data_IF_877465678974
#
_entry.id   IF_877465678974
#
_cell.length_a   1.000
_cell.length_b   1.000
_cell.length_c   1.000
_cell.angle_alpha   90.00
_cell.angle_beta   90.00
_cell.angle_gamma   90.00
#
_symmetry.space_group_name_H-M   'P 1'
#
loop_
_entity.id
_entity.type
_entity.pdbx_description
1 polymer ?
#
# COMPACT_ATOMS: atom_id res chain seq x y z
N UNK A 1 11.80 7.19 4.01
CA UNK A 1 11.76 7.52 1.98
C UNK A 1 13.07 6.75 1.80
N UNK A 2 12.81 6.56 0.43
CA UNK A 2 13.67 5.62 -0.03
C UNK A 2 14.94 6.38 -0.97
N UNK A 3 13.79 8.03 -1.34
CA UNK A 3 14.70 9.12 -2.44
C UNK A 3 14.53 10.53 -1.72
N UNK A 4 15.76 11.03 -1.76
CA UNK A 4 15.77 12.18 -1.54
C UNK A 4 16.51 13.09 -2.71
N UNK A 5 16.30 14.26 -2.63
CA UNK A 5 17.42 15.26 -3.58
C UNK A 5 18.93 15.81 -2.83
N UNK A 6 19.32 16.01 -3.56
CA UNK A 6 20.74 16.64 -3.74
C UNK A 6 20.67 17.90 -3.49
N UNK A 7 22.25 18.58 -3.91
CA UNK A 7 21.80 20.31 -3.41
C UNK A 7 21.62 20.61 -4.65
N UNK A 8 21.70 19.95 -5.82
CA UNK A 8 21.56 20.33 -7.37
C UNK A 8 20.09 20.15 -7.51
N UNK A 9 19.40 19.47 -7.04
CA UNK A 9 18.16 19.09 -6.69
C UNK A 9 17.54 18.01 -7.47
N UNK A 10 19.00 17.01 -7.87
CA UNK A 10 18.56 15.45 -8.57
C UNK A 10 18.25 14.58 -7.54
N UNK A 11 17.04 13.99 -8.10
CA UNK A 11 16.89 12.97 -6.79
C UNK A 11 17.38 11.85 -6.55
N UNK A 12 18.11 11.05 -5.91
CA UNK A 12 19.02 10.17 -5.80
C UNK A 12 17.71 8.64 -4.87
N UNK A 13 18.69 7.68 -4.81
CA UNK A 13 18.27 6.48 -3.85
C UNK A 13 19.08 6.53 -3.32
N UNK A 14 18.48 5.99 -1.94
CA UNK A 14 19.48 5.90 -0.76
C UNK A 14 20.52 4.96 -0.91
N UNK A 15 20.12 3.66 -1.80
CA UNK A 15 21.85 2.68 -1.87
C UNK A 15 22.61 3.67 -2.74
N UNK A 16 22.17 4.72 -3.50
CA UNK A 16 23.24 5.15 -4.29
C UNK A 16 23.81 6.96 -3.52
N UNK A 17 23.52 7.02 -2.18
CA UNK A 17 23.88 8.04 -1.59
C UNK A 17 25.52 7.91 -0.54
N UNK A 18 25.91 8.80 -0.53
CA UNK A 18 26.79 8.88 0.35
C UNK A 18 26.52 9.96 1.67
N UNK A 19 27.24 9.27 2.63
CA UNK A 19 27.28 9.78 3.96
C UNK A 19 27.75 11.05 4.09
N UNK A 20 28.34 11.47 3.29
CA UNK A 20 29.46 12.74 3.09
C UNK A 20 28.68 14.10 2.79
N UNK A 21 27.49 13.41 1.73
CA UNK A 21 26.77 14.60 1.33
C UNK A 21 25.01 15.30 1.62
N UNK A 22 24.73 16.22 1.28
CA UNK A 22 23.89 16.81 1.73
C UNK A 22 22.88 16.74 0.88
N UNK A 23 21.82 16.03 1.83
CA UNK A 23 20.02 15.49 1.17
C UNK A 23 18.90 16.21 1.45
N UNK A 24 18.30 16.42 0.76
CA UNK A 24 16.76 17.19 0.99
C UNK A 24 15.37 16.74 1.01
N UNK A 25 14.76 16.58 2.08
CA UNK A 25 13.31 15.81 0.98
C UNK A 25 12.81 16.02 0.18
N UNK A 26 12.07 15.68 -0.73
CA UNK A 26 11.64 16.07 -2.12
C UNK A 26 10.08 16.89 -1.51
N UNK A 27 9.70 16.82 -0.39
CA UNK A 27 8.28 17.03 -0.03
C UNK A 27 8.37 18.99 0.88
N UNK A 28 9.26 18.78 2.08
CA UNK A 28 9.64 19.62 3.07
C UNK A 28 10.65 20.22 2.43
N UNK A 29 11.66 19.92 1.94
CA UNK A 29 12.89 20.57 1.73
C UNK A 29 13.88 20.55 2.73
N UNK A 30 13.53 19.97 4.03
CA UNK A 30 14.21 19.97 5.35
C UNK A 30 15.02 18.83 5.04
N UNK A 31 16.34 19.12 5.10
CA UNK A 31 17.47 18.04 5.27
C UNK A 31 17.27 16.60 6.39
N UNK A 32 17.96 15.65 5.46
CA UNK A 32 17.46 14.32 5.52
C UNK A 32 18.49 13.44 5.45
N UNK A 33 19.36 12.71 6.18
CA UNK A 33 20.36 11.97 6.60
C UNK A 33 19.84 9.91 5.81
N UNK A 34 21.39 10.11 4.70
CA UNK A 34 20.95 8.24 4.49
C UNK A 34 21.30 7.23 5.36
N UNK A 35 20.13 6.14 5.82
CA UNK A 35 20.52 5.21 6.96
C UNK A 35 20.79 4.05 6.04
N UNK A 36 21.56 3.68 6.37
CA UNK A 36 22.63 2.36 5.88
C UNK A 36 23.00 1.37 6.42
N UNK A 37 21.96 0.27 6.70
CA UNK A 37 22.60 -0.87 7.79
C UNK A 37 22.07 -2.35 6.95
N UNK A 38 22.61 -3.58 7.84
CA UNK A 38 22.56 -4.98 7.48
C UNK A 38 21.17 -5.47 7.68
N UNK A 39 20.56 -4.55 8.50
CA UNK A 39 18.90 -4.90 8.97
C UNK A 39 18.04 -4.38 8.78
N UNK A 40 18.04 -2.89 8.17
CA UNK A 40 16.72 -1.88 7.83
C UNK A 40 17.34 -1.59 6.38
N UNK A 41 16.26 -2.06 5.35
CA UNK A 41 16.60 -1.09 4.18
C UNK A 41 16.86 0.06 3.99
N UNK A 42 17.69 0.67 3.11
CA UNK A 42 18.37 1.30 3.04
C UNK A 42 17.78 2.78 2.50
N UNK A 43 16.90 3.87 3.80
CA UNK A 43 16.34 4.77 3.42
C UNK A 43 16.95 6.61 4.03
N UNK A 44 16.64 7.30 3.83
CA UNK A 44 16.40 8.47 4.18
C UNK A 44 15.59 8.81 5.30
N UNK A 45 16.20 9.66 6.46
CA UNK A 45 15.41 9.49 7.90
C UNK A 45 15.16 11.56 7.84
N UNK A 46 14.40 12.00 8.60
CA UNK A 46 14.73 13.45 8.84
C UNK A 46 15.02 13.52 9.94
N UNK A 47 15.98 14.55 10.30
CA UNK A 47 16.63 15.26 11.59
C UNK A 47 15.59 15.95 11.97
N UNK A 48 14.13 16.56 11.83
CA UNK A 48 13.28 16.81 11.99
C UNK A 48 12.02 16.69 11.43
N UNK A 49 11.08 16.98 12.54
CA UNK A 49 9.21 16.46 11.49
C UNK A 49 9.41 16.78 10.53
N UNK A 50 8.75 15.66 9.54
CA UNK A 50 8.23 16.27 8.27
C UNK A 50 6.68 17.01 8.44
N UNK A 51 6.62 17.99 7.00
CA UNK A 51 5.21 18.83 7.11
C UNK A 51 4.51 17.48 6.67
N UNK A 52 4.86 16.28 5.80
CA UNK A 52 3.72 15.16 5.60
C UNK A 52 3.38 14.35 6.73
N UNK A 53 1.83 14.56 7.34
CA UNK A 53 0.89 13.86 7.95
C UNK A 53 0.74 12.75 7.70
N UNK A 54 1.06 11.97 6.69
CA UNK A 54 1.11 10.60 5.72
C UNK A 54 2.07 9.99 6.34
N UNK A 55 3.01 10.16 7.28
CA UNK A 55 3.84 9.88 7.79
C UNK A 55 4.00 8.62 8.26
N UNK A 56 5.09 7.35 7.81
CA UNK A 56 4.82 5.68 8.30
C UNK A 56 6.17 5.40 7.76
N UNK A 57 6.82 4.06 8.65
CA UNK A 57 8.21 3.38 8.90
C UNK A 57 7.56 2.25 7.78
N UNK A 58 8.54 3.04 6.94
CA UNK A 58 8.71 1.98 5.24
C UNK A 58 8.73 0.09 5.84
N UNK A 59 8.21 -0.70 5.77
CA UNK A 59 8.48 -2.28 5.83
C UNK A 59 9.31 -3.01 4.56
N UNK A 60 9.72 -3.63 4.65
CA UNK A 60 10.28 -4.53 3.52
C UNK A 60 9.34 -5.00 2.55
N UNK A 61 8.62 -5.40 3.25
CA UNK A 61 7.66 -5.76 2.42
C UNK A 61 6.69 -3.96 1.25
N UNK A 62 6.62 -3.28 2.27
CA UNK A 62 6.67 -1.86 1.17
C UNK A 62 7.32 -1.60 0.31
N UNK A 63 8.55 -2.07 0.32
CA UNK A 63 9.95 -1.30 -0.26
C UNK A 63 9.68 -2.28 -1.27
N UNK A 64 10.13 -3.76 -1.37
CA UNK A 64 9.69 -4.83 -2.59
C UNK A 64 8.39 -4.18 -3.27
N UNK A 65 7.51 -4.17 -2.95
CA UNK A 65 6.18 -3.56 -3.74
C UNK A 65 6.30 -2.06 -4.73
N UNK A 66 7.06 -1.16 -3.96
CA UNK A 66 7.71 -0.11 -5.06
C UNK A 66 8.55 -0.74 -5.73
N UNK A 67 9.94 -1.35 -5.82
CA UNK A 67 10.70 -1.48 -6.32
C UNK A 67 10.32 -2.53 -7.69
N UNK A 68 9.06 -2.99 -7.84
CA UNK A 68 8.09 -3.35 -8.64
C UNK A 68 8.17 -2.55 -9.71
N UNK A 69 8.03 -1.30 -9.24
CA UNK A 69 7.70 -0.37 -10.35
C UNK A 69 8.95 0.51 -10.74
N UNK A 70 9.21 1.16 -12.52
CA UNK A 70 9.97 2.04 -11.91
C UNK A 70 10.55 3.60 -11.10
N UNK A 71 11.68 3.79 -11.00
CA UNK A 71 12.26 4.23 -9.92
C UNK A 71 11.53 5.91 -10.19
N UNK A 72 11.06 6.59 -11.14
CA UNK A 72 10.11 7.53 -11.38
C UNK A 72 8.98 7.98 -11.04
N UNK A 73 8.45 6.04 -10.41
CA UNK A 73 7.23 6.59 -10.33
C UNK A 73 6.78 6.14 -8.76
N UNK A 74 7.76 5.73 -8.45
CA UNK A 74 7.97 5.73 -6.92
C UNK A 74 8.05 7.17 -5.72
N UNK A 75 7.56 6.78 -4.99
CA UNK A 75 7.49 8.15 -3.88
C UNK A 75 7.31 9.26 -4.43
N UNK A 76 6.35 9.78 -5.81
CA UNK A 76 5.77 10.70 -5.95
C UNK A 76 5.27 11.60 -5.21
N UNK A 77 6.05 12.80 -5.33
CA UNK A 77 5.13 14.40 -4.39
C UNK A 77 3.87 14.43 -5.37
N UNK A 78 3.22 14.69 -5.03
CA UNK A 78 2.04 15.98 -5.36
C UNK A 78 1.73 16.95 -4.82
N UNK A 79 1.50 17.82 -5.59
CA UNK A 79 0.97 19.24 -4.89
C UNK A 79 0.12 20.00 -5.54
N UNK A 80 -1.31 19.98 -5.00
CA UNK A 80 -2.59 20.35 -5.44
C UNK A 80 -3.34 21.03 -3.96
N UNK A 81 -4.11 21.79 -4.59
CA UNK A 81 -5.02 22.80 -3.45
C UNK A 81 -4.57 23.44 -2.19
N UNK A 82 -2.96 23.74 -2.22
CA UNK A 82 -2.30 24.42 -1.32
C UNK A 82 -1.54 22.98 -0.27
N UNK A 83 -2.12 21.70 -0.57
CA UNK A 83 -1.95 20.51 -0.12
C UNK A 83 -0.43 19.86 -0.76
N UNK A 84 -0.30 18.94 0.05
CA UNK A 84 1.53 17.87 -0.79
C UNK A 84 1.82 17.00 0.08
N UNK A 85 1.66 15.73 -0.37
CA UNK A 85 1.54 14.80 -0.11
C UNK A 85 2.36 13.61 -1.05
N UNK A 86 3.19 12.83 -0.64
CA UNK A 86 3.80 12.03 -1.35
C UNK A 86 3.38 10.79 -1.79
N UNK A 87 2.64 10.26 -2.53
CA UNK A 87 2.12 8.45 -2.86
C UNK A 87 2.85 7.77 -2.85
N UNK A 88 3.26 6.19 -2.63
CA UNK A 88 3.97 5.19 -2.68
C UNK A 88 4.11 5.03 -4.20
N UNK A 89 3.53 5.42 -5.20
CA UNK A 89 3.64 4.78 -6.55
C UNK A 89 2.24 5.66 -7.08
N UNK A 90 3.04 6.04 -8.59
CA UNK A 90 2.11 6.88 -9.24
C UNK A 90 2.16 6.29 -10.58
N UNK A 91 1.22 5.53 -11.12
CA UNK A 91 1.64 4.37 -12.33
C UNK A 91 0.47 4.64 -13.04
N UNK A 92 0.41 4.48 -14.45
CA UNK A 92 -0.90 4.22 -15.41
C UNK A 92 -2.13 4.74 -14.99
N UNK A 93 -2.33 6.68 -14.38
CA UNK A 93 -3.46 6.93 -13.99
C UNK A 93 -3.93 6.69 -12.59
N UNK A 94 -3.30 5.93 -11.99
CA UNK A 94 -3.18 5.46 -10.61
C UNK A 94 -2.24 6.03 -9.73
N UNK A 95 -2.60 6.59 -8.30
CA UNK A 95 -2.05 6.32 -7.06
C UNK A 95 -2.01 4.64 -6.59
N UNK A 96 -1.56 4.33 -6.30
CA UNK A 96 -1.09 2.72 -5.43
C UNK A 96 -0.40 3.43 -4.51
N UNK A 97 -0.93 2.68 -3.56
CA UNK A 97 -0.99 2.91 -1.91
C UNK A 97 -0.29 1.71 -1.08
N UNK A 98 0.46 1.31 -0.42
CA UNK A 98 0.85 0.29 0.23
C UNK A 98 0.45 0.06 1.85
N UNK A 99 -0.21 -0.42 2.33
CA UNK A 99 -0.79 -0.33 3.60
C UNK A 99 -0.63 -1.74 4.72
N UNK A 100 0.83 -1.69 5.43
CA UNK A 100 1.09 -2.69 5.95
C UNK A 100 0.43 -2.52 7.91
N UNK A 101 0.43 -1.11 8.05
CA UNK A 101 0.33 -0.73 9.36
C UNK A 101 -1.15 -0.58 9.78
N UNK A 102 -1.52 -0.70 10.67
CA UNK A 102 -3.05 0.24 11.01
C UNK A 102 -3.26 1.23 10.77
N UNK A 103 -3.75 1.74 9.88
CA UNK A 103 -4.90 3.13 9.61
C UNK A 103 -6.31 3.40 9.87
N UNK A 104 -6.25 4.88 10.22
CA UNK A 104 -7.75 4.92 10.33
C UNK A 104 -8.59 5.35 9.21
N UNK A 105 -10.09 5.17 9.76
CA UNK A 105 -11.17 5.90 8.42
C UNK A 105 -10.89 7.05 7.86
N UNK A 106 -10.59 8.33 8.76
CA UNK A 106 -10.19 9.70 8.43
C UNK A 106 -9.24 9.54 7.65
N UNK A 107 -7.97 8.93 7.96
CA UNK A 107 -6.64 9.33 7.11
C UNK A 107 -6.94 8.40 5.72
N UNK A 108 -7.70 6.96 5.51
CA UNK A 108 -8.14 6.71 4.13
C UNK A 108 -8.80 7.20 3.31
N UNK A 109 -9.85 7.94 4.51
CA UNK A 109 -10.61 8.93 3.37
C UNK A 109 -9.69 10.44 2.79
N UNK A 110 -9.03 10.21 3.69
CA UNK A 110 -8.37 12.07 3.28
C UNK A 110 -7.53 11.81 2.61
N UNK A 111 -6.68 10.83 2.34
CA UNK A 111 -5.69 10.24 1.32
C UNK A 111 -6.73 9.95 -0.14
N UNK A 112 -7.97 9.19 -0.17
CA UNK A 112 -8.45 8.87 -1.38
C UNK A 112 -9.26 10.40 -1.89
N UNK A 113 -9.96 11.08 -0.46
CA UNK A 113 -10.04 12.55 -1.07
C UNK A 113 -8.80 13.29 -1.71
N UNK A 114 -7.68 13.64 -1.26
CA UNK A 114 -6.27 14.28 -1.87
C UNK A 114 -6.22 13.82 -3.81
N UNK A 115 -6.09 11.86 -3.40
CA UNK A 115 -5.43 11.78 -5.00
C UNK A 115 -7.10 11.92 -5.90
N UNK A 116 -7.93 11.17 -5.48
CA UNK A 116 -9.36 11.70 -6.70
C UNK A 116 -9.30 13.15 -7.03
N UNK A 117 -9.25 13.94 -5.83
CA UNK A 117 -9.56 15.32 -6.30
C UNK A 117 -8.33 15.58 -7.47
N UNK A 118 -6.94 15.39 -7.28
CA UNK A 118 -6.05 15.68 -8.17
C UNK A 118 -6.15 14.53 -9.76
N UNK A 119 -7.37 13.90 -9.82
CA UNK A 119 -8.04 13.30 -10.53
C UNK A 119 -7.01 11.96 -11.08
N UNK A 120 -6.68 11.75 -10.00
CA UNK A 120 -5.80 10.15 -10.02
C UNK A 120 -7.09 8.96 -9.25
N UNK A 121 -7.33 8.02 -10.47
CA UNK A 121 -7.85 6.74 -9.08
C UNK A 121 -6.59 5.94 -8.08
N UNK A 122 -7.47 5.78 -7.02
CA UNK A 122 -7.03 5.05 -6.17
C UNK A 122 -6.78 3.44 -6.02
N UNK A 123 -5.60 2.69 -5.91
CA UNK A 123 -5.59 1.28 -5.75
C UNK A 123 -4.49 0.96 -4.29
N UNK A 124 -5.58 0.55 -3.02
CA UNK A 124 -4.94 0.10 -2.12
C UNK A 124 -4.29 -1.21 -2.02
N UNK A 125 -3.19 -1.96 -1.50
CA UNK A 125 -2.87 -2.90 -1.30
C UNK A 125 -2.77 -3.11 0.18
N UNK A 126 -3.41 -4.06 1.17
CA UNK A 126 -3.00 -3.86 2.25
C UNK A 126 -2.58 -5.64 2.22
N UNK A 127 -0.95 -5.23 3.18
CA UNK A 127 -0.61 -6.35 3.88
C UNK A 127 -1.69 -6.85 4.85
N UNK A 128 -2.45 -8.47 4.99
CA UNK A 128 -3.00 -8.80 5.99
C UNK A 128 -2.56 -10.17 6.13
N UNK A 129 -0.81 -10.63 5.65
CA UNK A 129 -0.24 -12.18 6.11
C UNK A 129 -0.33 -11.99 7.75
N UNK A 130 0.14 -11.36 8.91
CA UNK A 130 -0.03 -11.37 9.44
C UNK A 130 -1.64 -11.83 10.46
N UNK A 131 -2.52 -11.46 9.98
CA UNK A 131 -3.61 -11.43 10.12
C UNK A 131 -4.40 -12.32 10.00
N UNK A 132 -3.81 -13.53 8.42
CA UNK A 132 -4.03 -14.46 8.13
C UNK A 132 -3.11 -15.53 8.93
N UNK A 133 -2.37 -15.66 8.93
CA UNK A 133 -0.90 -16.08 9.67
C UNK A 133 -1.31 -16.80 11.00
N UNK A 134 -1.95 -15.27 12.12
CA UNK A 134 -2.54 -15.90 13.43
C UNK A 134 -3.70 -16.19 13.40
N UNK A 135 -4.52 -16.43 12.29
CA UNK A 135 -5.80 -17.43 12.21
C UNK A 135 -7.20 -16.46 12.26
N UNK A 136 -6.46 -14.99 12.31
CA UNK A 136 -7.40 -14.33 12.80
C UNK A 136 -9.11 -13.63 11.54
N UNK A 137 -7.91 -13.41 10.35
CA UNK A 137 -8.50 -14.35 8.80
C UNK A 137 -8.59 -15.39 8.70
N UNK A 138 -9.99 -15.81 8.32
CA UNK A 138 -9.83 -17.43 8.18
C UNK A 138 -11.47 -17.32 6.83
N UNK A 139 -11.23 -18.43 6.03
CA UNK A 139 -12.08 -18.78 5.30
C UNK A 139 -13.41 -19.28 5.48
N UNK A 140 -14.61 -18.39 5.50
CA UNK A 140 -15.60 -19.18 5.97
C UNK A 140 -16.29 -20.15 5.91
N UNK A 141 -16.27 -20.80 4.09
CA UNK A 141 -16.89 -22.10 3.60
C UNK A 141 -15.68 -22.60 3.60
N UNK A 142 -15.73 -24.15 2.91
CA UNK A 142 -15.12 -24.75 2.63
C UNK A 142 -15.30 -24.67 0.93
N UNK A 143 -16.49 -23.77 0.29
CA UNK A 143 -17.01 -23.35 -0.85
C UNK A 143 -15.61 -22.44 -1.29
N UNK A 144 -15.47 -21.55 -0.70
CA UNK A 144 -14.50 -20.58 -0.60
C UNK A 144 -13.06 -20.89 -1.18
N UNK A 145 -13.09 -21.78 -0.39
CA UNK A 145 -11.42 -22.81 -0.43
C UNK A 145 -10.83 -23.04 -1.58
N UNK A 146 -12.42 -23.71 -2.91
CA UNK A 146 -11.93 -24.37 -3.90
C UNK A 146 -12.32 -23.62 -5.01
N UNK A 147 -12.68 -22.49 -4.89
CA UNK A 147 -13.41 -21.65 -5.88
C UNK A 147 -12.40 -20.00 -6.66
N UNK A 148 -11.88 -20.23 -7.64
CA UNK A 148 -11.27 -19.69 -8.41
C UNK A 148 -11.72 -17.83 -8.67
N UNK A 149 -12.92 -17.79 -7.72
CA UNK A 149 -13.72 -16.42 -8.14
C UNK A 149 -13.49 -15.82 -7.23
N UNK A 150 -13.15 -16.14 -6.17
CA UNK A 150 -13.00 -15.58 -4.50
C UNK A 150 -14.04 -16.23 -4.05
N UNK A 151 -13.86 -15.55 -2.34
CA UNK A 151 -14.66 -16.40 -1.28
C UNK A 151 -15.09 -15.18 -0.01
N UNK A 152 -15.50 -15.89 0.84
CA UNK A 152 -16.08 -15.02 1.66
C UNK A 152 -15.22 -15.87 2.94
N UNK A 153 -14.86 -14.33 3.96
CA UNK A 153 -13.79 -14.18 4.91
C UNK A 153 -14.60 -14.07 5.85
N UNK A 154 -13.72 -14.19 7.01
CA UNK A 154 -14.45 -13.62 8.59
C UNK A 154 -12.66 -13.51 8.80
N UNK A 155 -12.82 -12.13 9.45
CA UNK A 155 -12.15 -11.23 10.33
C UNK A 155 -12.51 -10.97 11.57
N UNK A 156 -11.55 -11.68 12.01
CA UNK A 156 -11.99 -11.63 13.88
C UNK A 156 -10.76 -10.41 14.23
N UNK A 157 -11.33 -9.37 15.53
CA UNK A 157 -10.53 -8.79 15.55
C UNK A 157 -10.18 -7.58 14.77
N UNK A 158 -10.17 -7.01 13.69
CA UNK A 158 -10.33 -6.10 12.61
C UNK A 158 -10.15 -4.77 13.05
N UNK A 159 -10.48 -4.78 14.13
CA UNK A 159 -10.36 -2.90 14.61
C UNK A 159 -8.97 -2.87 15.19
N UNK A 160 -7.90 -4.05 15.22
CA UNK A 160 -6.81 -3.38 15.64
C UNK A 160 -5.82 -3.28 13.96
N UNK A 161 -6.38 -3.13 13.15
CA UNK A 161 -5.79 -3.07 11.79
C UNK A 161 -6.22 -1.65 11.33
N UNK A 162 -8.07 -1.72 10.99
CA UNK A 162 -8.75 -1.09 10.44
C UNK A 162 -9.49 0.16 11.46
N UNK A 163 -9.61 -0.32 12.61
CA UNK A 163 -10.06 0.55 13.55
C UNK A 163 -11.66 1.37 13.16
N UNK A 164 -12.18 -0.25 12.97
CA UNK A 164 -14.03 -0.35 13.03
C UNK A 164 -14.50 0.02 11.74
N UNK A 165 -13.29 0.51 10.93
CA UNK A 165 -14.23 0.32 9.45
C UNK A 165 -13.76 -0.17 8.63
N UNK A 166 -14.02 -0.70 6.56
CA UNK A 166 -13.28 -1.48 5.80
C UNK A 166 -13.31 -0.99 4.69
N UNK A 167 -12.41 -0.76 4.17
CA UNK A 167 -12.55 -0.16 2.66
C UNK A 167 -12.80 -1.11 1.53
N UNK A 168 -13.78 -0.37 0.96
CA UNK A 168 -14.96 -0.59 0.83
C UNK A 168 -14.10 -0.06 -1.33
N UNK A 169 -14.29 -0.58 -2.07
CA UNK A 169 -14.15 -0.78 -3.56
C UNK A 169 -15.25 0.02 -3.98
N UNK A 170 -15.33 1.22 -4.98
CA UNK A 170 -15.75 1.89 -5.80
C UNK A 170 -15.01 2.03 -6.98
N UNK A 171 -15.92 2.55 -8.04
CA UNK A 171 -15.23 3.38 -9.67
C UNK A 171 -13.84 3.82 -9.45
N UNK A 172 -13.28 4.43 -8.63
CA UNK A 172 -12.50 5.14 -8.55
C UNK A 172 -11.29 4.79 -7.53
N UNK A 173 -12.18 3.89 -6.63
CA UNK A 173 -11.01 3.20 -5.24
C UNK A 173 -10.99 1.83 -5.35
N UNK A 174 -9.86 1.34 -5.56
CA UNK A 174 -10.21 -0.27 -5.85
C UNK A 174 -9.07 -0.90 -4.50
N UNK A 175 -9.27 -1.68 -3.75
CA UNK A 175 -8.78 -2.32 -2.57
C UNK A 175 -8.56 -4.12 -2.88
N UNK A 176 -7.24 -4.25 -2.90
CA UNK A 176 -6.69 -5.23 -2.47
C UNK A 176 -6.54 -5.78 -0.79
N UNK A 177 -6.57 -6.85 -0.82
CA UNK A 177 -5.94 -7.72 0.51
C UNK A 177 -4.91 -8.74 0.42
N UNK A 178 -3.71 -8.67 0.25
CA UNK A 178 -2.50 -9.43 0.37
C UNK A 178 -2.71 -10.81 1.93
N UNK A 179 -3.20 -11.61 1.70
CA UNK A 179 -3.28 -12.86 2.91
C UNK A 179 -1.54 -13.08 3.34
N UNK A 180 -0.94 -13.89 1.93
CA UNK A 180 0.19 -14.52 2.07
C UNK A 180 1.15 -14.61 0.77
N UNK A 181 2.14 -15.17 1.10
CA UNK A 181 3.17 -15.60 -0.29
C UNK A 181 3.14 -16.86 -0.33
N UNK A 182 2.72 -17.67 -1.57
CA UNK A 182 2.70 -19.03 -1.34
C UNK A 182 4.38 -19.25 -2.04
N UNK A 183 5.27 -19.64 -1.63
CA UNK A 183 6.12 -20.59 -1.82
C UNK A 183 5.73 -21.90 -2.24
N UNK A 184 5.37 -21.74 -3.76
CA UNK A 184 5.51 -23.04 -4.41
C UNK A 184 6.68 -23.91 -4.93
N UNK A 185 7.09 -24.69 -4.90
CA UNK A 185 8.59 -25.28 -5.33
C UNK A 185 9.14 -24.87 -6.91
N UNK A 186 8.05 -24.25 -7.30
CA UNK A 186 8.29 -23.86 -8.83
C UNK A 186 7.84 -22.37 -9.12
N UNK A 187 7.06 -21.34 -8.04
CA UNK A 187 7.00 -20.28 -8.41
C UNK A 187 6.63 -19.27 -6.77
N UNK A 188 7.24 -18.29 -6.91
CA UNK A 188 6.62 -17.53 -5.67
C UNK A 188 5.32 -16.58 -5.92
N UNK A 189 4.71 -17.20 -5.58
CA UNK A 189 2.82 -16.54 -6.03
C UNK A 189 2.37 -15.31 -5.02
N UNK A 190 2.03 -14.85 -4.84
CA UNK A 190 1.63 -13.26 -3.93
C UNK A 190 -0.04 -13.68 -4.21
N UNK A 191 -0.39 -13.92 -3.22
CA UNK A 191 -1.74 -14.14 -3.41
C UNK A 191 -2.84 -12.59 -2.62
N UNK A 192 -3.24 -12.54 -3.41
CA UNK A 192 -4.01 -10.96 -3.12
C UNK A 192 -6.00 -11.16 -3.40
N UNK A 193 -6.47 -10.65 -3.02
CA UNK A 193 -7.72 -10.71 -3.03
C UNK A 193 -8.25 -9.42 -3.15
N UNK A 194 -9.13 -9.33 -4.29
CA UNK A 194 -9.94 -8.01 -4.85
C UNK A 194 -10.96 -7.83 -3.69
N UNK A 195 -11.38 -6.79 -2.59
CA UNK A 195 -12.39 -6.74 -1.87
C UNK A 195 -13.52 -6.28 -2.96
N UNK A 196 -14.44 -7.42 -2.81
CA UNK A 196 -15.72 -6.89 -3.90
C UNK A 196 -17.29 -6.11 -2.67
N UNK A 197 -17.18 -6.59 -1.76
CA UNK A 197 -18.34 -6.01 -0.76
C UNK A 197 -18.09 -5.85 0.58
N UNK A 198 -18.86 -5.03 0.90
CA UNK A 198 -18.94 -4.36 2.10
C UNK A 198 -19.25 -6.03 2.93
N UNK A 199 -18.88 -6.05 4.73
CA UNK A 199 -18.94 -6.48 5.44
C UNK A 199 -20.32 -6.50 6.33
N UNK A 200 -20.53 -7.61 6.30
CA UNK A 200 -21.88 -7.64 7.44
C UNK A 200 -21.03 -7.79 8.67
N UNK A 201 -21.64 -6.63 9.81
CA UNK A 201 -21.08 -6.37 10.72
C UNK A 201 -22.19 -7.17 11.76
N UNK A 202 -21.88 -8.09 12.53
CA UNK A 202 -22.48 -8.97 13.00
C UNK A 202 -22.76 -8.17 14.57
N UNK A 203 -23.68 -7.26 15.12
CA UNK A 203 -23.63 -6.21 16.18
C UNK A 203 -23.08 -6.79 18.09
N UNK A 204 -23.14 -8.07 17.94
CA UNK A 204 -22.12 -8.94 19.24
C UNK A 204 -21.28 -9.63 18.96
N UNK A 205 -20.47 -9.65 17.48
CA UNK A 205 -19.31 -10.16 17.76
C UNK A 205 -18.05 -9.26 16.84
N UNK A 206 -16.72 -10.02 17.88
CA UNK A 206 -15.37 -9.24 17.43
C UNK A 206 -15.29 -10.11 16.17
N UNK A 207 -15.93 -10.09 15.20
CA UNK A 207 -15.41 -10.19 13.45
C UNK A 207 -16.40 -9.39 12.54
N UNK A 208 -15.82 -9.47 11.19
CA UNK A 208 -16.29 -8.57 10.74
C UNK A 208 -16.31 -9.74 9.11
N UNK A 209 -17.24 -9.98 8.34
CA UNK A 209 -16.87 -10.57 6.87
C UNK A 209 -17.23 -9.84 6.02
N UNK A 210 -16.04 -10.21 5.16
CA UNK A 210 -16.11 -9.51 3.72
C UNK A 210 -15.89 -10.92 2.62
N UNK A 211 -16.00 -9.97 1.51
CA UNK A 211 -16.16 -10.91 0.08
C UNK A 211 -15.09 -10.51 -0.92
N UNK A 212 -15.06 -11.39 -1.59
CA UNK A 212 -13.27 -11.24 -2.24
C UNK A 212 -13.87 -11.70 -3.58
N UNK A 213 -12.97 -11.55 -4.54
CA UNK A 213 -12.85 -11.87 -5.95
C UNK A 213 -11.42 -12.18 -6.22
N UNK A 214 -11.19 -13.36 -6.32
CA UNK A 214 -9.88 -14.62 -6.69
C UNK A 214 -9.22 -13.18 -7.49
N UNK A 215 -7.77 -12.67 -7.23
CA UNK A 215 -6.86 -12.20 -7.77
C UNK A 215 -5.34 -12.66 -8.19
N UNK A 216 -5.18 -13.80 -8.34
CA UNK A 216 -4.19 -14.43 -8.91
C UNK A 216 -3.16 -13.06 -9.12
N UNK A 217 -2.23 -12.97 -8.38
CA UNK A 217 -1.54 -11.26 -8.54
C UNK A 217 0.23 -11.64 -8.49
N UNK A 218 0.98 -12.14 -9.35
CA UNK A 218 1.98 -11.46 -9.14
C UNK A 218 2.06 -9.72 -9.78
N UNK A 219 2.76 -9.07 -9.88
CA UNK A 219 3.29 -7.46 -10.18
C UNK A 219 2.95 -7.28 -11.35
N UNK A 220 3.10 -8.24 -12.60
CA UNK A 220 3.02 -8.12 -14.07
C UNK A 220 1.73 -8.34 -14.53
N UNK A 221 0.80 -9.33 -13.71
CA UNK A 221 -0.76 -9.23 -13.52
C UNK A 221 -1.30 -8.26 -13.27
N UNK A 222 -1.02 -7.58 -12.40
CA UNK A 222 -1.72 -6.42 -11.24
C UNK A 222 -1.14 -5.54 -11.93
N UNK A 223 -0.08 -5.03 -13.28
CA UNK A 223 0.04 -4.07 -14.19
C UNK A 223 -0.93 -4.50 -14.95
N UNK A 224 -0.82 -5.30 -15.64
CA UNK A 224 -2.12 -6.08 -16.61
C UNK A 224 -3.12 -6.06 -16.54
N UNK A 225 -3.79 -5.99 -15.51
CA UNK A 225 -5.22 -5.52 -14.64
C UNK A 225 -5.39 -3.72 -15.31
N UNK A 226 -3.81 -3.29 -14.27
CA UNK A 226 -4.40 -1.39 -14.50
C UNK A 226 -4.72 -1.11 -15.53
N UNK A 227 -3.73 -1.96 -16.93
CA UNK A 227 -4.16 -1.60 -18.24
C UNK A 227 -5.11 -1.87 -18.74
N UNK A 228 -5.56 -3.16 -18.29
CA UNK A 228 -6.86 -3.89 -19.10
C UNK A 228 -8.33 -2.93 -18.38
N UNK A 229 -8.41 -2.32 -17.19
CA UNK A 229 -8.81 -1.68 -16.79
C UNK A 229 -8.97 -0.01 -16.74
N UNK A 230 -8.02 0.55 -17.28
CA UNK A 230 -7.73 1.88 -17.90
C UNK A 230 -8.67 2.79 -18.74
N UNK A 231 -9.41 1.74 -19.55
CA UNK A 231 -10.36 2.93 -20.69
C UNK A 231 -11.50 2.36 -20.05
N UNK A 232 -12.07 1.93 -19.04
CA UNK A 232 -13.61 2.04 -18.51
C UNK A 232 -13.81 3.32 -17.82
#
# INVERSE_FOLDING_TARGET
>A
MEFALTYSGNRIHASDANKQDEYFCPLCHKKVIPRKGKVNIDHFAHQSTCEDSWHYDMSAWHSEWQQQFPKRNQEVVIEHNAEKHRADVMACGYVIEFQHSPITADEFNERNRFYLSYGKKVIWIFDLSDEFESGRIDCYDEWSRNNDNGGKFKWSYSKRFLQSYLPQNSKDIIVFFQFFESKHADRDEVYMERVTWAIEENGYSNFKYFFTSYYPGNFLELLEWIKKHRKT
#
